data_IF_565193753536
#
_entry.id   IF_565193753536
#
_cell.length_a   1.000
_cell.length_b   1.000
_cell.length_c   1.000
_cell.angle_alpha   90.00
_cell.angle_beta   90.00
_cell.angle_gamma   90.00
#
_symmetry.space_group_name_H-M   'P 1'
#
loop_
_entity.id
_entity.type
_entity.pdbx_description
1 polymer ?
#
# COMPACT_ATOMS: atom_id res chain seq x y z
N UNK A 1 14.31 10.75 -8.70
CA UNK A 1 13.32 9.98 -8.96
C UNK A 1 12.33 11.32 -7.99
N UNK A 2 10.99 11.33 -9.12
CA UNK A 2 10.06 12.35 -8.63
C UNK A 2 8.74 11.66 -7.78
N UNK A 3 8.21 12.93 -7.42
CA UNK A 3 7.10 11.85 -6.03
C UNK A 3 5.82 11.16 -7.38
N UNK A 4 5.57 11.54 -8.44
CA UNK A 4 4.90 10.79 -9.23
C UNK A 4 5.34 10.21 -9.68
N UNK A 5 6.66 9.34 -9.67
CA UNK A 5 7.55 8.42 -9.89
C UNK A 5 7.32 7.21 -8.75
N UNK A 6 7.82 7.68 -7.79
CA UNK A 6 7.64 7.05 -6.40
C UNK A 6 6.39 6.48 -6.29
N UNK A 7 5.24 7.41 -6.76
CA UNK A 7 3.68 7.02 -6.65
C UNK A 7 3.49 5.44 -7.48
N UNK A 8 3.19 6.40 -8.69
CA UNK A 8 3.41 4.97 -9.44
C UNK A 8 4.13 3.55 -9.05
N UNK A 9 5.67 3.97 -8.50
CA UNK A 9 6.47 2.55 -8.26
C UNK A 9 5.98 2.13 -7.10
N UNK A 10 5.26 2.42 -6.36
CA UNK A 10 4.53 2.17 -5.26
C UNK A 10 3.32 1.19 -5.27
N UNK A 11 2.39 1.87 -5.93
CA UNK A 11 0.88 1.15 -6.13
C UNK A 11 1.84 -0.11 -7.55
N UNK A 12 2.82 0.04 -8.13
CA UNK A 12 3.15 -0.99 -8.92
C UNK A 12 3.38 -2.19 -8.25
N UNK A 13 4.03 -1.94 -7.10
CA UNK A 13 4.59 -2.89 -6.17
C UNK A 13 3.74 -3.37 -4.78
N UNK A 14 2.68 -2.64 -5.07
CA UNK A 14 1.33 -3.61 -4.15
C UNK A 14 1.03 -4.08 -4.78
N UNK A 15 0.38 -4.24 -6.26
CA UNK A 15 -0.52 -4.71 -6.83
C UNK A 15 0.57 -6.26 -7.19
N UNK A 16 1.84 -5.96 -7.66
CA UNK A 16 2.89 -7.18 -7.55
C UNK A 16 2.42 -7.69 -6.25
N UNK A 17 3.58 -7.48 -5.51
CA UNK A 17 2.42 -8.26 -4.23
C UNK A 17 1.88 -8.89 -3.97
N UNK A 18 0.10 -8.18 -4.08
CA UNK A 18 -1.24 -9.09 -4.31
C UNK A 18 -1.63 -10.28 -4.99
N UNK A 19 -0.52 -9.89 -6.28
CA UNK A 19 -0.66 -11.16 -7.11
C UNK A 19 -0.07 -12.03 -7.04
N UNK A 20 1.33 -11.66 -6.36
CA UNK A 20 2.04 -12.75 -6.10
C UNK A 20 1.50 -13.85 -4.92
N UNK A 21 0.62 -13.46 -4.20
CA UNK A 21 -0.23 -14.19 -3.07
C UNK A 21 -1.62 -14.39 -3.75
N UNK A 22 -2.00 -14.07 -5.41
CA UNK A 22 -3.22 -14.82 -6.08
C UNK A 22 -4.00 -13.92 -5.43
N UNK A 23 -4.02 -12.60 -5.60
CA UNK A 23 -4.82 -11.41 -4.81
C UNK A 23 -4.60 -10.46 -5.94
N UNK A 24 -6.21 -10.03 -6.37
CA UNK A 24 -6.43 -8.58 -6.99
C UNK A 24 -6.95 -7.51 -6.03
N UNK A 25 -6.74 -6.40 -6.55
CA UNK A 25 -7.37 -5.26 -5.65
C UNK A 25 -8.49 -4.86 -6.25
N UNK A 26 -9.99 -4.74 -5.33
CA UNK A 26 -10.90 -4.55 -6.37
C UNK A 26 -11.06 -2.68 -6.79
N UNK A 27 -11.46 -1.90 -7.90
CA UNK A 27 -11.37 -0.96 -8.44
C UNK A 27 -11.57 -0.16 -7.06
N UNK A 28 -12.76 -0.35 -6.42
CA UNK A 28 -12.35 0.25 -4.77
C UNK A 28 -11.28 0.50 -3.80
N UNK A 29 -11.17 -0.58 -3.76
CA UNK A 29 -9.72 -0.90 -2.87
C UNK A 29 -8.27 -0.13 -3.96
N UNK A 30 -8.36 -0.39 -4.68
CA UNK A 30 -7.37 -0.13 -5.84
C UNK A 30 -7.04 1.88 -5.65
N UNK A 31 -8.50 2.23 -5.55
CA UNK A 31 -8.32 3.43 -5.77
C UNK A 31 -8.11 4.26 -4.25
N UNK A 32 -8.84 3.22 -3.38
CA UNK A 32 -8.29 4.24 -1.98
C UNK A 32 -7.11 3.18 -1.54
N UNK A 33 -6.09 2.53 -2.30
CA UNK A 33 -4.75 2.45 -2.34
C UNK A 33 -3.91 3.87 -2.46
N UNK A 34 -4.73 4.48 -3.64
CA UNK A 34 -3.70 5.21 -5.07
C UNK A 34 -3.78 6.24 -3.79
N UNK A 35 -4.86 6.92 -2.97
CA UNK A 35 -5.40 7.64 -2.08
C UNK A 35 -4.13 8.04 -0.94
N UNK A 36 -3.90 6.79 -0.58
CA UNK A 36 -3.42 6.21 0.63
C UNK A 36 -1.94 6.51 0.57
N UNK A 37 -1.10 6.50 -0.83
CA UNK A 37 0.14 6.61 -1.71
C UNK A 37 0.36 7.95 -2.15
N UNK A 38 -0.76 8.45 -2.79
CA UNK A 38 -1.07 9.99 -2.93
C UNK A 38 -0.48 10.86 -1.63
N UNK A 39 -0.83 10.73 -0.61
CA UNK A 39 -1.50 11.68 0.62
C UNK A 39 0.26 11.40 1.66
N UNK A 40 0.82 9.89 1.69
CA UNK A 40 1.99 10.02 2.21
C UNK A 40 2.95 10.53 1.69
N UNK A 41 2.99 9.97 0.06
CA UNK A 41 4.26 10.74 -0.43
C UNK A 41 4.16 12.33 -0.62
N UNK A 42 2.75 12.96 -0.75
CA UNK A 42 2.91 13.96 -0.51
C UNK A 42 3.44 15.12 0.80
N UNK A 43 2.83 14.20 1.73
CA UNK A 43 3.61 14.48 3.21
C UNK A 43 5.14 14.38 3.37
N UNK A 44 5.86 13.28 2.03
CA UNK A 44 7.12 13.33 2.14
C UNK A 44 8.74 15.05 1.72
N UNK A 45 9.04 15.12 2.19
CA UNK A 45 10.00 16.00 2.47
C UNK A 45 10.95 16.01 1.32
N UNK A 46 11.61 17.12 0.69
CA UNK A 46 12.47 16.67 -0.56
C UNK A 46 13.70 15.84 -0.04
N UNK A 47 14.17 15.98 1.32
CA UNK A 47 15.48 15.07 1.70
C UNK A 47 15.14 13.54 1.93
N UNK A 48 13.31 13.23 2.32
CA UNK A 48 12.72 11.90 2.33
C UNK A 48 12.88 11.03 1.16
N UNK A 49 12.72 12.16 -0.19
CA UNK A 49 12.26 11.43 -1.59
C UNK A 49 13.64 11.34 -2.10
N UNK A 50 14.68 12.11 -1.71
CA UNK A 50 16.43 11.74 -2.36
C UNK A 50 16.77 10.71 -1.36
N UNK A 51 16.01 10.58 -0.13
CA UNK A 51 17.01 9.41 0.34
C UNK A 51 16.18 7.61 0.17
N UNK A 52 17.43 7.25 -0.76
CA UNK A 52 17.12 5.41 -1.15
C UNK A 52 16.45 4.68 0.17
N UNK A 53 16.76 4.72 1.61
CA UNK A 53 16.36 3.98 2.36
C UNK A 53 15.10 4.42 2.89
N UNK A 54 14.54 6.01 2.86
CA UNK A 54 13.21 5.80 2.98
C UNK A 54 12.39 5.47 1.70
N UNK A 55 12.78 5.51 0.49
CA UNK A 55 12.06 4.80 -0.65
C UNK A 55 12.04 3.68 -0.15
N UNK A 56 12.67 2.73 -0.18
CA UNK A 56 12.88 1.50 0.26
C UNK A 56 11.75 1.23 1.64
N UNK A 57 11.66 1.87 2.29
CA UNK A 57 10.99 2.03 4.02
C UNK A 57 9.95 1.93 3.41
N UNK A 58 9.26 2.96 2.81
CA UNK A 58 7.83 2.94 1.98
C UNK A 58 7.59 2.03 1.02
N UNK A 59 8.10 1.60 0.18
CA UNK A 59 7.57 0.25 -0.29
C UNK A 59 7.88 -1.20 0.46
N UNK A 60 8.48 -1.59 1.62
CA UNK A 60 8.58 -2.14 2.43
C UNK A 60 7.13 -2.05 3.42
N UNK A 61 6.94 -1.12 3.50
CA UNK A 61 5.52 -0.37 4.59
C UNK A 61 4.46 -0.83 3.94
N UNK A 62 4.33 -0.26 2.93
CA UNK A 62 3.44 -0.60 1.62
C UNK A 62 3.07 -2.09 1.66
N UNK A 63 4.06 -2.73 1.26
CA UNK A 63 3.63 -4.56 1.41
C UNK A 63 3.55 -5.28 2.62
N UNK A 64 3.63 -4.39 3.62
CA UNK A 64 2.96 -5.15 5.06
C UNK A 64 1.58 -4.41 4.78
N UNK A 65 1.05 -3.61 4.59
CA UNK A 65 -0.40 -3.17 4.18
C UNK A 65 -0.85 -4.25 3.85
N UNK A 66 -0.42 -4.69 2.37
CA UNK A 66 -0.99 -5.23 1.62
C UNK A 66 -1.12 -6.98 1.69
N UNK A 67 -0.08 -7.24 2.96
CA UNK A 67 0.08 -8.51 3.73
C UNK A 67 -1.05 -8.43 4.47
N UNK A 68 -1.14 -7.64 5.09
CA UNK A 68 -2.61 -7.68 6.25
C UNK A 68 -3.72 -7.77 5.40
N UNK A 69 -3.79 -6.80 4.78
CA UNK A 69 -4.77 -7.03 3.68
C UNK A 69 -5.10 -8.51 3.32
N UNK A 70 -4.08 -9.22 2.75
CA UNK A 70 -4.55 -10.31 2.39
C UNK A 70 -4.74 -11.08 3.45
N UNK A 71 -4.26 -11.27 4.35
CA UNK A 71 -4.65 -12.09 5.87
C UNK A 71 -6.09 -11.71 6.69
N UNK A 72 -6.59 -10.42 6.02
CA UNK A 72 -7.74 -10.07 6.62
C UNK A 72 -8.71 -10.82 5.43
N UNK A 73 -8.51 -10.68 4.18
CA UNK A 73 -9.40 -11.50 3.31
C UNK A 73 -9.46 -12.62 3.61
N UNK A 74 -8.33 -13.76 4.05
CA UNK A 74 -8.51 -15.01 4.36
C UNK A 74 -8.68 -15.54 5.29
N UNK A 75 -8.94 -14.32 6.49
CA UNK A 75 -9.79 -14.38 7.79
C UNK A 75 -10.90 -14.45 7.65
N UNK A 76 -12.11 -13.93 6.32
CA UNK A 76 -13.08 -14.07 6.33
C UNK A 76 -13.43 -14.66 4.89
N UNK A 77 -12.71 -15.73 4.44
CA UNK A 77 -12.77 -16.89 3.59
C UNK A 77 -13.04 -15.89 2.23
N UNK A 78 -12.26 -14.56 1.74
CA UNK A 78 -12.28 -14.12 0.26
C UNK A 78 -10.93 -14.56 0.11
N UNK A 79 -11.20 -15.41 -1.35
CA UNK A 79 -9.77 -16.39 -2.36
C UNK A 79 -9.31 -15.35 -3.17
N UNK A 80 -9.86 -14.33 -3.83
CA UNK A 80 -9.35 -13.54 -5.42
C UNK A 80 -9.29 -12.34 -4.90
N UNK A 81 -10.92 -11.86 -4.36
CA UNK A 81 -10.73 -9.88 -5.09
C UNK A 81 -11.08 -9.33 -3.13
N UNK A 82 -9.69 -8.69 -2.86
CA UNK A 82 -9.62 -7.96 -1.50
C UNK A 82 -11.01 -7.32 -2.10
N UNK A 83 -11.68 -6.88 -0.81
CA UNK A 83 -12.74 -5.96 -0.73
C UNK A 83 -12.05 -4.43 0.03
N UNK A 84 -13.34 -3.51 0.51
CA UNK A 84 -13.10 -2.31 1.05
C UNK A 84 -13.32 -2.42 2.51
N UNK A 85 -13.60 -3.77 3.01
CA UNK A 85 -13.44 -3.80 4.70
C UNK A 85 -12.09 -4.18 4.34
N UNK A 86 -11.30 -5.66 4.10
CA UNK A 86 -10.04 -5.30 4.53
C UNK A 86 -9.29 -4.69 4.63
N UNK A 87 -9.30 -3.02 3.28
CA UNK A 87 -9.03 -2.20 3.37
C UNK A 87 -9.02 -1.69 4.43
N UNK A 88 -10.03 -1.01 4.84
CA UNK A 88 -10.35 -0.49 6.06
C UNK A 88 -10.44 -0.74 7.49
N UNK A 89 -10.21 -1.92 7.88
CA UNK A 89 -9.38 -2.28 8.90
C UNK A 89 -7.84 -2.16 9.20
N UNK A 90 -7.39 -2.55 7.88
CA UNK A 90 -5.70 -2.55 8.20
C UNK A 90 -5.39 -1.13 7.87
N UNK A 91 -6.05 -0.10 7.36
CA UNK A 91 -6.23 1.08 7.61
C UNK A 91 -6.07 1.74 8.74
N UNK A 92 -7.09 1.77 9.18
CA UNK A 92 -7.13 1.66 11.24
C UNK A 92 -6.19 1.20 11.92
N UNK A 93 -5.23 0.22 11.53
CA UNK A 93 -4.63 -0.21 12.56
C UNK A 93 -2.71 -0.13 11.97
N UNK A 94 -3.13 0.63 10.75
CA UNK A 94 -1.31 0.90 10.24
C UNK A 94 -0.71 1.67 10.81
N UNK A 95 -0.51 2.42 11.53
CA UNK A 95 0.34 3.00 12.47
C UNK A 95 1.61 2.16 13.00
N UNK A 96 2.32 2.27 13.22
CA UNK A 96 2.94 3.53 12.88
C UNK A 96 4.20 3.25 11.50
N UNK A 97 3.21 2.70 10.29
CA UNK A 97 3.78 2.25 8.82
C UNK A 97 3.85 3.66 8.68
N UNK A 98 5.39 4.77 7.81
CA UNK A 98 5.49 5.83 7.44
C UNK A 98 5.71 5.22 6.02
N UNK A 99 5.28 6.04 4.94
CA UNK A 99 4.80 7.19 5.52
C UNK A 99 3.03 7.53 5.26
N UNK A 100 2.18 5.97 5.38
CA UNK A 100 0.98 5.81 5.29
C UNK A 100 0.07 5.74 6.35
N UNK A 101 0.70 6.62 7.73
CA UNK A 101 0.35 6.61 9.04
C UNK A 101 -0.16 8.11 9.00
#
# INVERSE_FOLDING_TARGET
MTKQELKQRLLESARSESRHLNYDFSVSVENSLKELIDTGVDRMTFSDLLSESRRQEAERNLNILVNHMITNAKSRNITQNIDIIAFSVVRMSICPLWPFC
#
